data_IF_887079947806
#
_entry.id   IF_887079947806
#
_cell.length_a   1.000
_cell.length_b   1.000
_cell.length_c   1.000
_cell.angle_alpha   90.00
_cell.angle_beta   90.00
_cell.angle_gamma   90.00
#
_symmetry.space_group_name_H-M   'P 1'
#
loop_
_entity.id
_entity.type
_entity.pdbx_description
1 polymer ?
#
# COMPACT_ATOMS: atom_id res chain seq x y z
N UNK A 1 -65.99 12.78 61.09
CA UNK A 1 -64.30 12.21 61.05
C UNK A 1 -63.27 11.90 59.94
N UNK A 2 -62.24 12.64 60.21
CA UNK A 2 -61.44 13.17 58.90
C UNK A 2 -60.52 11.74 59.03
N UNK A 3 -59.41 11.25 57.95
CA UNK A 3 -59.42 11.98 56.82
C UNK A 3 -59.34 11.06 55.48
N UNK A 4 -59.48 11.34 54.06
CA UNK A 4 -58.25 11.09 52.95
C UNK A 4 -56.93 10.98 53.38
N UNK A 5 -56.48 9.89 52.45
CA UNK A 5 -54.97 10.05 52.64
C UNK A 5 -54.55 9.40 50.92
N UNK A 6 -54.68 10.44 49.53
CA UNK A 6 -54.12 9.81 48.33
C UNK A 6 -52.41 9.64 49.24
N UNK A 7 -51.67 8.14 48.47
CA UNK A 7 -50.54 8.29 48.18
C UNK A 7 -50.21 7.45 46.67
N UNK A 8 -50.03 7.69 46.09
CA UNK A 8 -49.25 7.06 44.57
C UNK A 8 -48.23 6.59 45.28
N UNK A 9 -46.87 5.25 45.34
CA UNK A 9 -46.43 4.82 45.53
C UNK A 9 -46.28 3.28 45.00
N UNK A 10 -46.53 3.34 43.50
CA UNK A 10 -45.26 3.12 42.35
C UNK A 10 -43.94 2.60 43.03
N UNK A 11 -43.64 1.45 42.78
CA UNK A 11 -42.37 0.50 43.43
C UNK A 11 -43.22 -0.91 42.72
N UNK A 12 -42.10 -1.47 41.94
CA UNK A 12 -40.76 -1.25 41.47
C UNK A 12 -40.38 -1.20 39.79
N UNK A 13 -40.81 -0.36 39.46
CA UNK A 13 -40.19 -0.79 37.83
C UNK A 13 -38.68 -1.21 37.75
N UNK A 14 -37.64 -1.40 38.87
CA UNK A 14 -36.29 -1.61 39.02
C UNK A 14 -36.37 -3.12 38.46
N UNK A 15 -37.48 -3.93 38.26
CA UNK A 15 -36.70 -5.88 38.30
C UNK A 15 -36.70 -5.97 36.79
N UNK A 16 -36.91 -5.19 35.63
CA UNK A 16 -37.26 -5.06 34.32
C UNK A 16 -36.97 -4.03 33.74
N UNK A 17 -35.46 -3.52 34.27
CA UNK A 17 -34.49 -3.01 33.21
C UNK A 17 -33.61 -4.68 33.06
N UNK A 18 -34.28 -5.68 32.69
CA UNK A 18 -33.23 -6.20 31.54
C UNK A 18 -32.54 -5.86 31.38
N UNK A 19 -31.08 -6.43 31.30
CA UNK A 19 -30.63 -6.71 30.11
C UNK A 19 -31.33 -6.66 28.90
N UNK A 20 -31.51 -5.19 28.76
CA UNK A 20 -31.77 -5.13 27.13
C UNK A 20 -30.02 -5.02 26.46
N UNK A 21 -29.77 -6.12 26.36
CA UNK A 21 -29.27 -6.62 25.49
C UNK A 21 -28.96 -5.57 24.38
N UNK A 22 -27.65 -4.55 24.10
CA UNK A 22 -27.45 -4.54 23.35
C UNK A 22 -27.32 -5.51 21.52
N UNK A 23 -28.90 -4.82 21.51
CA UNK A 23 -29.16 -5.86 20.26
C UNK A 23 -28.41 -4.69 18.99
N UNK A 24 -27.21 -4.88 18.82
CA UNK A 24 -26.83 -4.01 17.56
C UNK A 24 -27.67 -4.69 16.39
N UNK A 25 -28.21 -4.01 15.47
CA UNK A 25 -28.86 -4.38 14.92
C UNK A 25 -27.92 -4.45 13.76
N UNK A 26 -27.85 -5.88 13.59
CA UNK A 26 -26.19 -7.03 12.59
C UNK A 26 -26.77 -7.58 11.59
N UNK A 27 -26.87 -6.69 10.73
CA UNK A 27 -26.92 -7.38 9.56
C UNK A 27 -26.52 -8.09 8.45
N UNK A 28 -25.93 -9.34 8.04
CA UNK A 28 -24.64 -9.69 7.12
C UNK A 28 -25.03 -9.03 5.98
N UNK A 29 -24.36 -8.90 5.17
CA UNK A 29 -24.54 -8.16 3.46
C UNK A 29 -23.48 -9.15 3.10
N UNK A 30 -23.72 -9.44 1.92
CA UNK A 30 -22.81 -10.19 0.76
C UNK A 30 -23.03 -8.82 -0.35
N UNK A 31 -21.62 -8.51 -0.69
CA UNK A 31 -21.09 -7.58 -1.57
C UNK A 31 -20.10 -7.89 -2.48
N UNK A 32 -19.54 -7.59 -3.08
CA UNK A 32 -18.24 -7.03 -4.04
C UNK A 32 -18.11 -6.54 -4.15
N UNK A 33 -15.96 -5.85 -4.72
CA UNK A 33 -15.41 -4.95 -3.69
C UNK A 33 -14.45 -5.21 -4.78
N UNK A 34 -14.61 -3.80 -5.50
CA UNK A 34 -12.81 -3.67 -6.59
C UNK A 34 -11.33 -3.61 -5.40
N UNK A 35 -10.81 -4.45 -5.77
CA UNK A 35 -9.37 -4.38 -4.98
C UNK A 35 -8.30 -4.44 -5.50
N UNK A 36 -7.43 -3.60 -5.43
CA UNK A 36 -6.16 -3.35 -5.93
C UNK A 36 -5.19 -4.70 -5.75
N UNK A 37 -4.92 -5.58 -6.48
CA UNK A 37 -4.30 -6.57 -6.60
C UNK A 37 -3.54 -7.38 -7.45
N UNK A 38 -2.31 -6.75 -8.05
CA UNK A 38 -1.63 -7.15 -8.89
C UNK A 38 -1.22 -8.25 -9.12
N UNK A 39 -0.50 -9.24 -10.28
CA UNK A 39 -0.04 -10.26 -10.09
C UNK A 39 0.98 -10.39 -10.66
N UNK A 40 1.82 -11.21 -10.19
CA UNK A 40 3.18 -11.58 -10.38
C UNK A 40 3.07 -12.02 -11.92
N UNK A 41 4.21 -11.14 -13.03
CA UNK A 41 4.42 -11.03 -14.18
C UNK A 41 3.30 -9.92 -14.79
N UNK A 42 2.05 -9.23 -14.40
CA UNK A 42 1.50 -8.15 -14.52
C UNK A 42 2.24 -6.87 -14.86
N UNK A 43 2.37 -6.33 -16.46
CA UNK A 43 3.11 -5.31 -16.81
C UNK A 43 2.67 -3.55 -16.39
N UNK A 44 3.08 -3.28 -15.45
CA UNK A 44 2.25 -1.95 -14.92
C UNK A 44 2.90 -0.24 -15.18
N UNK A 45 2.32 0.71 -15.09
CA UNK A 45 2.89 1.85 -15.46
C UNK A 45 3.16 2.11 -13.98
N UNK A 46 4.24 3.28 -13.40
CA UNK A 46 4.42 3.81 -12.51
C UNK A 46 5.41 5.20 -12.67
N UNK A 47 5.68 5.78 -11.95
CA UNK A 47 6.27 6.94 -11.43
C UNK A 47 7.61 6.27 -10.86
N UNK A 48 8.77 7.01 -11.27
CA UNK A 48 10.01 7.34 -9.95
C UNK A 48 9.56 8.30 -8.83
N UNK A 49 9.76 8.25 -7.74
CA UNK A 49 9.67 8.34 -6.74
C UNK A 49 10.53 9.08 -6.20
N UNK A 50 12.07 8.05 -6.20
CA UNK A 50 12.89 8.76 -5.42
C UNK A 50 13.86 7.20 -5.94
N UNK A 51 15.37 7.39 -5.78
CA UNK A 51 16.50 6.29 -6.06
C UNK A 51 17.19 6.56 -5.14
N UNK A 52 17.45 5.46 -5.20
CA UNK A 52 18.76 5.16 -3.79
C UNK A 52 19.32 4.01 -4.28
N UNK A 53 20.94 3.84 -3.77
CA UNK A 53 21.85 2.36 -4.10
C UNK A 53 21.04 1.42 -3.60
N UNK A 54 19.97 1.23 -2.96
CA UNK A 54 19.53 -0.44 -2.44
C UNK A 54 18.03 -0.42 -3.79
N UNK A 55 17.68 0.25 -4.78
CA UNK A 55 16.98 0.16 -6.04
C UNK A 55 16.46 1.57 -6.09
N UNK A 56 15.14 1.53 -6.53
CA UNK A 56 13.86 2.48 -6.95
C UNK A 56 12.64 2.00 -6.74
N UNK A 57 12.01 3.77 -5.72
CA UNK A 57 11.05 3.43 -5.44
C UNK A 57 9.87 4.19 -6.73
N UNK A 58 8.48 3.95 -6.54
CA UNK A 58 7.74 3.66 -7.66
C UNK A 58 6.52 4.49 -6.73
N UNK A 59 5.51 4.79 -7.96
CA UNK A 59 3.85 5.41 -7.47
C UNK A 59 3.12 5.35 -8.27
N UNK A 60 2.13 4.88 -8.23
CA UNK A 60 0.66 5.49 -9.24
C UNK A 60 0.08 6.15 -8.79
N UNK A 61 -1.24 6.36 -9.40
CA UNK A 61 -1.71 7.74 -8.25
C UNK A 61 -2.37 7.50 -7.50
N UNK A 62 -2.80 6.32 -6.97
CA UNK A 62 -3.04 5.76 -5.75
C UNK A 62 -2.43 4.93 -4.72
N UNK A 63 -1.35 4.13 -5.09
CA UNK A 63 -0.72 3.35 -4.30
C UNK A 63 1.17 3.79 -4.66
N UNK A 64 2.03 3.39 -3.41
CA UNK A 64 2.75 4.41 -3.74
C UNK A 64 4.29 2.79 -3.12
N UNK A 65 3.81 1.98 -1.96
CA UNK A 65 4.59 1.24 -1.93
C UNK A 65 5.22 0.19 -3.21
N UNK A 66 5.67 0.28 -4.11
CA UNK A 66 6.28 0.07 -5.04
C UNK A 66 7.80 -0.03 -5.40
N UNK A 67 8.50 -1.20 -5.21
CA UNK A 67 10.17 -1.05 -5.47
C UNK A 67 10.61 -2.00 -6.03
N UNK A 68 11.90 -1.38 -6.83
CA UNK A 68 12.60 -2.33 -7.98
C UNK A 68 13.95 -2.34 -7.29
N UNK A 69 13.98 -3.57 -6.80
CA UNK A 69 15.83 -4.00 -6.57
C UNK A 69 16.98 -3.41 -7.30
N UNK A 70 17.87 -2.89 -6.68
CA UNK A 70 19.02 -3.16 -8.13
C UNK A 70 19.11 -4.59 -9.07
N UNK A 71 18.78 -5.12 -8.26
CA UNK A 71 19.18 -6.94 -8.84
C UNK A 71 18.26 -7.29 -9.63
N UNK A 72 17.18 -6.11 -9.55
CA UNK A 72 15.99 -6.26 -10.80
C UNK A 72 16.29 -5.08 -11.92
N UNK A 73 17.15 -4.45 -11.93
CA UNK A 73 17.64 -3.53 -12.92
C UNK A 73 18.12 -4.03 -14.28
N UNK A 74 18.46 -3.72 -15.61
CA UNK A 74 19.33 -4.63 -16.36
C UNK A 74 20.29 -4.29 -16.19
N UNK A 75 21.12 -5.72 -16.41
CA UNK A 75 22.57 -5.91 -16.30
C UNK A 75 23.12 -4.80 -16.88
N UNK A 76 24.23 -3.85 -15.97
CA UNK A 76 25.22 -3.28 -16.39
C UNK A 76 24.46 -1.56 -16.10
N UNK A 77 23.56 -1.31 -15.40
CA UNK A 77 23.46 -0.49 -14.22
C UNK A 77 24.24 -0.07 -13.19
N UNK A 78 24.57 1.47 -13.28
CA UNK A 78 25.01 1.58 -12.05
C UNK A 78 24.24 2.92 -11.80
N UNK A 79 24.77 3.03 -10.40
CA UNK A 79 24.34 4.47 -9.63
C UNK A 79 25.12 5.48 -9.41
N UNK A 80 24.29 6.17 -9.68
CA UNK A 80 25.21 7.56 -9.73
C UNK A 80 24.92 9.06 -8.34
N UNK A 81 25.94 8.40 -7.26
CA UNK A 81 25.85 9.24 -6.33
C UNK A 81 25.40 10.57 -6.29
N UNK A 82 25.78 11.26 -6.91
CA UNK A 82 25.71 13.04 -7.15
C UNK A 82 24.63 13.42 -8.01
N UNK A 83 24.27 12.41 -8.54
CA UNK A 83 22.59 12.65 -9.48
C UNK A 83 21.60 11.86 -8.70
N UNK A 84 21.53 10.71 -8.04
CA UNK A 84 21.19 10.10 -6.99
C UNK A 84 19.97 9.35 -7.86
N UNK A 85 20.66 8.54 -8.72
CA UNK A 85 19.70 8.26 -9.76
C UNK A 85 20.56 6.66 -10.27
N UNK A 86 19.40 6.00 -11.07
CA UNK A 86 20.60 5.41 -12.01
C UNK A 86 20.40 5.63 -12.85
N UNK A 87 21.91 4.74 -14.17
CA UNK A 87 22.02 4.71 -15.23
C UNK A 87 22.14 3.10 -15.90
N UNK A 88 21.66 3.01 -16.76
CA UNK A 88 21.92 1.86 -17.65
C UNK A 88 22.90 2.57 -18.57
N UNK A 89 23.84 1.76 -18.66
CA UNK A 89 24.82 2.12 -20.05
C UNK A 89 24.03 1.06 -21.14
N UNK A 90 23.47 1.26 -22.47
CA UNK A 90 23.23 0.52 -23.33
C UNK A 90 23.82 0.63 -24.74
N UNK A 91 25.13 -0.08 -25.15
CA UNK A 91 25.62 0.17 -26.13
C UNK A 91 26.58 1.16 -25.90
N UNK A 92 26.27 2.45 -26.47
CA UNK A 92 27.05 3.63 -26.70
C UNK A 92 26.01 4.93 -25.87
N UNK A 93 25.05 4.68 -25.52
CA UNK A 93 23.93 5.36 -24.99
C UNK A 93 24.04 5.53 -23.54
N UNK A 94 23.72 6.44 -22.80
CA UNK A 94 23.43 6.65 -21.66
C UNK A 94 21.84 6.54 -20.63
N UNK A 95 21.47 5.61 -20.16
CA UNK A 95 20.08 6.07 -20.31
C UNK A 95 19.50 5.71 -18.48
N UNK A 96 18.68 7.33 -18.49
CA UNK A 96 18.71 7.65 -16.96
C UNK A 96 17.41 7.44 -16.57
N UNK A 97 17.34 7.26 -15.42
CA UNK A 97 16.41 6.53 -14.44
C UNK A 97 15.83 7.93 -13.53
N UNK A 98 15.33 8.59 -14.44
CA UNK A 98 14.97 10.66 -13.64
C UNK A 98 14.03 10.52 -13.12
N UNK A 99 14.11 11.20 -11.88
CA UNK A 99 12.89 11.64 -11.14
C UNK A 99 11.75 11.66 -11.79
N UNK A 100 10.49 11.64 -11.31
CA UNK A 100 9.39 12.04 -11.96
C UNK A 100 8.56 11.45 -13.02
N UNK A 101 9.98 10.56 -13.58
CA UNK A 101 9.69 10.09 -15.13
C UNK A 101 8.58 8.72 -15.16
N UNK A 102 7.88 8.49 -16.58
CA UNK A 102 7.18 7.07 -16.31
C UNK A 102 8.09 6.18 -16.64
N UNK A 103 7.27 4.96 -15.88
CA UNK A 103 8.41 3.95 -16.17
C UNK A 103 7.22 2.75 -16.53
N UNK A 104 7.38 1.90 -16.97
CA UNK A 104 7.29 0.31 -17.23
C UNK A 104 7.65 -0.62 -16.46
N UNK A 105 7.63 -1.00 -15.25
CA UNK A 105 7.84 -2.27 -14.14
C UNK A 105 6.74 -3.44 -14.24
N UNK A 106 7.58 -4.68 -14.18
CA UNK A 106 6.90 -5.55 -13.97
C UNK A 106 6.71 -6.63 -12.79
N UNK A 107 5.43 -6.57 -12.21
CA UNK A 107 5.25 -7.23 -10.81
C UNK A 107 6.10 -8.38 -10.71
N UNK A 108 7.07 -8.85 -9.42
CA UNK A 108 7.69 -10.45 -9.38
C UNK A 108 7.28 -10.53 -8.32
N UNK A 109 6.76 -9.89 -7.30
CA UNK A 109 6.28 -10.20 -6.00
C UNK A 109 5.61 -9.55 -5.16
N UNK A 110 5.07 -10.02 -4.17
CA UNK A 110 4.09 -9.15 -3.24
C UNK A 110 4.64 -9.57 -2.07
N UNK A 111 4.48 -8.58 -1.47
CA UNK A 111 4.31 -8.69 0.73
C UNK A 111 3.27 -8.49 1.24
N UNK A 112 2.74 -8.65 2.29
CA UNK A 112 1.55 -8.69 2.94
C UNK A 112 2.25 -8.48 4.29
N UNK A 113 1.89 -7.90 5.25
CA UNK A 113 2.21 -7.21 6.80
C UNK A 113 1.56 -7.11 7.71
N UNK A 114 0.72 -8.18 8.81
CA UNK A 114 0.05 -8.18 9.78
C UNK A 114 0.28 -6.96 10.17
N UNK A 115 -0.98 -5.43 10.47
CA UNK A 115 -1.02 -4.93 11.06
C UNK A 115 -1.84 -4.99 12.95
N UNK A 116 -2.24 -5.96 12.98
CA UNK A 116 -2.54 -6.06 14.23
C UNK A 116 -1.50 -6.00 15.34
N UNK A 117 -2.38 -4.43 16.04
CA UNK A 117 -1.52 -3.84 17.36
C UNK A 117 -0.88 -5.01 17.97
N UNK A 118 0.21 -4.46 18.55
CA UNK A 118 1.30 -5.06 19.51
C UNK A 118 0.76 -5.09 20.90
N UNK A 119 0.10 -5.85 21.55
CA UNK A 119 -0.30 -5.96 23.14
C UNK A 119 0.38 -5.27 23.42
N UNK A 120 -0.10 -5.03 25.00
CA UNK A 120 0.11 -3.67 25.94
C UNK A 120 2.15 -3.84 26.49
N UNK A 121 2.06 -5.38 26.34
CA UNK A 121 3.57 -6.16 26.53
C UNK A 121 4.80 -5.94 25.78
N UNK A 122 4.63 -5.68 24.11
CA UNK A 122 5.54 -5.85 22.84
C UNK A 122 5.68 -3.84 22.53
N UNK A 123 6.29 -3.27 23.41
CA UNK A 123 6.60 -2.01 23.47
C UNK A 123 7.86 -2.38 22.13
N UNK A 124 7.75 -2.78 20.94
CA UNK A 124 8.58 -3.44 19.87
C UNK A 124 8.90 -1.82 19.67
N UNK A 125 9.76 -1.26 19.37
CA UNK A 125 10.83 -0.11 18.83
C UNK A 125 11.14 -0.44 17.52
N UNK A 126 10.34 -1.25 16.81
CA UNK A 126 10.58 -1.43 15.43
C UNK A 126 10.16 -0.69 14.62
N UNK A 127 10.27 0.05 13.61
CA UNK A 127 9.29 1.13 12.52
C UNK A 127 8.16 -0.03 12.05
N UNK A 128 7.27 0.61 12.17
CA UNK A 128 6.06 0.39 11.59
C UNK A 128 5.97 -0.31 9.93
N UNK A 129 6.02 -1.44 9.72
CA UNK A 129 6.27 -2.04 8.16
C UNK A 129 5.17 -1.71 7.68
N UNK A 130 4.92 -1.01 6.08
CA UNK A 130 4.01 -0.84 5.09
C UNK A 130 3.26 -2.00 5.62
N UNK A 131 1.48 -2.30 5.05
CA UNK A 131 0.76 -3.59 5.36
C UNK A 131 1.03 -4.07 4.16
N UNK A 132 1.05 -3.44 2.63
CA UNK A 132 1.15 -3.81 1.30
C UNK A 132 2.44 -3.47 0.56
N UNK A 133 3.52 -4.17 0.24
CA UNK A 133 4.28 -3.75 -0.69
C UNK A 133 4.19 -4.59 -2.09
N UNK A 134 5.05 -4.00 -2.95
CA UNK A 134 4.97 -4.44 -4.57
C UNK A 134 6.24 -4.70 -5.04
N UNK A 135 6.85 -5.75 -5.43
CA UNK A 135 7.94 -5.37 -5.82
C UNK A 135 7.93 -5.72 -7.11
N UNK A 136 8.65 -4.62 -7.92
CA UNK A 136 9.19 -4.46 -9.00
C UNK A 136 9.98 -5.60 -10.02
N UNK A 137 10.16 -5.17 -11.05
CA UNK A 137 11.42 -5.64 -12.06
C UNK A 137 11.39 -4.82 -13.06
N UNK A 138 12.64 -4.08 -13.80
CA UNK A 138 12.63 -3.67 -14.93
C UNK A 138 14.24 -4.23 -15.83
N UNK A 139 14.09 -5.56 -14.96
CA UNK A 139 15.51 -5.74 -16.11
C UNK A 139 15.28 -6.19 -17.58
N UNK A 140 14.25 -6.67 -18.18
CA UNK A 140 13.90 -6.91 -19.47
C UNK A 140 13.67 -6.22 -20.77
N UNK A 141 13.88 -6.10 -21.92
CA UNK A 141 13.30 -5.48 -22.44
C UNK A 141 11.95 -4.89 -22.84
N UNK A 142 11.60 -3.61 -23.50
CA UNK A 142 11.02 -2.71 -23.35
C UNK A 142 10.10 -2.31 -21.88
N UNK A 143 11.06 -2.69 -20.53
CA UNK A 143 10.47 -2.24 -19.65
C UNK A 143 11.45 -1.08 -18.96
N UNK A 144 11.15 -0.74 -18.00
CA UNK A 144 11.90 1.29 -17.64
C UNK A 144 11.72 2.47 -18.08
N UNK A 145 12.24 3.32 -18.43
CA UNK A 145 11.26 4.34 -18.57
C UNK A 145 10.85 4.38 -20.20
N UNK A 146 9.64 5.03 -20.20
CA UNK A 146 9.12 5.32 -21.65
C UNK A 146 9.65 5.48 -22.64
N UNK A 147 9.95 6.47 -22.16
CA UNK A 147 10.76 7.59 -23.17
C UNK A 147 12.04 6.78 -24.12
N UNK A 148 12.22 5.58 -23.36
CA UNK A 148 13.41 4.56 -23.92
C UNK A 148 12.66 3.78 -25.29
N UNK A 149 11.61 3.62 -24.85
CA UNK A 149 10.69 2.81 -25.66
C UNK A 149 9.95 3.17 -26.79
N UNK A 150 9.38 4.54 -26.35
CA UNK A 150 8.33 5.65 -27.49
C UNK A 150 9.13 5.82 -28.45
N UNK A 151 9.22 5.06 -30.16
CA UNK A 151 9.86 6.34 -30.93
C UNK A 151 9.65 6.99 -31.21
N UNK A 152 10.41 8.31 -31.07
CA UNK A 152 10.40 9.86 -31.56
C UNK A 152 9.13 10.12 -32.71
N UNK A 153 8.17 10.19 -32.57
CA UNK A 153 6.71 10.32 -33.54
C UNK A 153 7.30 11.05 -34.40
N UNK A 154 7.19 10.50 -35.69
CA UNK A 154 6.88 10.54 -36.96
C UNK A 154 5.86 11.74 -37.50
#
# INVERSE_FOLDING_TARGET
>A
MAPALSTSMVWPQILLATLSRLAADAHTVEFRMVVFRPFKGEVMLGRIRSSTPAGINLRTDFFDDIFVPYEELPQGAEYNHSEQLWIWNFDEDRLFYDNHEMVRFQVVDEEWHDQTPAGPSQADNAPAKTPYKIKGSMAREGLGACIWWDEAGL
#
